data_IF_666006427891
#
_entry.id   IF_666006427891
#
_cell.length_a   1.000
_cell.length_b   1.000
_cell.length_c   1.000
_cell.angle_alpha   90.00
_cell.angle_beta   90.00
_cell.angle_gamma   90.00
#
_symmetry.space_group_name_H-M   'P 1'
#
loop_
_entity.id
_entity.type
_entity.pdbx_description
1 polymer ?
#
# COMPACT_ATOMS: atom_id res chain seq x y z
N UNK A 1 8.59 17.58 -8.05
CA UNK A 1 8.33 16.86 -9.33
C UNK A 1 6.66 16.54 -9.08
N UNK A 2 5.58 16.43 -9.83
CA UNK A 2 4.31 15.52 -9.32
C UNK A 2 4.20 14.26 -9.59
N UNK A 3 4.75 13.62 -8.47
CA UNK A 3 4.79 12.10 -8.34
C UNK A 3 3.08 11.43 -7.81
N UNK A 4 2.58 10.74 -8.70
CA UNK A 4 1.52 9.65 -7.65
C UNK A 4 1.69 9.14 -6.59
N UNK A 5 1.47 9.24 -5.43
CA UNK A 5 2.35 8.84 -3.96
C UNK A 5 1.48 8.03 -3.41
N UNK A 6 1.22 6.83 -2.45
CA UNK A 6 0.41 6.01 -2.28
C UNK A 6 1.68 5.62 -0.79
N UNK A 7 0.79 5.93 0.36
CA UNK A 7 1.14 5.45 2.05
C UNK A 7 0.77 4.17 2.32
N UNK A 8 1.48 3.42 3.25
CA UNK A 8 0.62 2.48 3.88
C UNK A 8 1.05 2.33 5.48
N UNK A 9 0.30 3.21 5.58
CA UNK A 9 -0.19 3.32 7.65
C UNK A 9 -0.61 1.87 8.25
N UNK A 10 -0.34 2.47 9.78
CA UNK A 10 -0.83 1.60 10.53
C UNK A 10 -1.57 2.52 11.52
N UNK A 11 -2.31 1.82 12.54
CA UNK A 11 -2.97 2.50 13.66
C UNK A 11 -4.24 3.47 12.81
N UNK A 12 -3.84 5.21 13.21
CA UNK A 12 -5.20 5.90 12.76
C UNK A 12 -4.00 6.89 11.83
N UNK A 13 -3.35 6.23 10.99
CA UNK A 13 -2.36 6.91 10.43
C UNK A 13 -1.11 7.86 10.79
N UNK A 14 -1.59 8.64 11.97
CA UNK A 14 -0.99 9.71 12.86
C UNK A 14 -0.38 11.07 11.45
N UNK A 15 0.30 11.79 11.70
CA UNK A 15 0.85 12.70 11.02
C UNK A 15 0.56 12.86 9.40
N UNK A 16 0.92 11.63 8.73
CA UNK A 16 1.11 11.26 7.51
C UNK A 16 -0.48 11.00 6.48
N UNK A 17 -1.75 10.85 7.11
CA UNK A 17 -2.57 10.73 7.07
C UNK A 17 -3.32 11.84 5.99
N UNK A 18 -3.54 11.91 4.71
CA UNK A 18 -3.84 12.79 3.65
C UNK A 18 -2.60 13.39 3.54
N UNK A 19 -1.42 12.43 3.61
CA UNK A 19 -0.37 13.18 2.60
C UNK A 19 -0.19 13.18 1.03
N UNK A 20 -0.91 11.85 0.65
CA UNK A 20 -0.73 11.12 -0.19
C UNK A 20 -1.74 11.32 -1.19
N UNK A 21 -1.82 11.07 -2.44
CA UNK A 21 -3.32 11.04 -3.54
C UNK A 21 -3.46 9.06 -2.40
N UNK A 22 -3.49 8.56 -2.47
CA UNK A 22 -4.39 7.45 -1.62
C UNK A 22 -3.52 6.95 -0.21
N UNK A 23 -3.86 6.26 0.59
CA UNK A 23 -3.64 6.12 1.74
C UNK A 23 -4.39 4.88 2.30
N UNK A 24 -3.27 3.91 2.41
CA UNK A 24 -3.75 2.27 2.65
C UNK A 24 -3.66 2.18 4.24
N UNK A 25 -4.59 2.36 4.94
CA UNK A 25 -4.72 2.00 6.13
C UNK A 25 -4.85 1.11 7.13
N UNK A 26 -4.08 0.46 7.79
CA UNK A 26 -4.34 -0.94 8.36
C UNK A 26 -4.86 -0.65 9.95
N UNK A 27 -5.86 -0.26 10.27
CA UNK A 27 -5.92 -0.04 11.51
C UNK A 27 -6.14 -1.37 12.73
N UNK A 28 -4.73 -0.87 13.23
CA UNK A 28 -4.34 -2.28 14.11
C UNK A 28 -3.44 -1.40 15.27
N UNK A 29 -3.47 -1.83 16.65
CA UNK A 29 -2.25 -1.25 17.70
C UNK A 29 -0.76 -1.90 17.97
N UNK A 30 -1.15 -3.46 17.02
CA UNK A 30 0.44 -4.09 17.23
C UNK A 30 1.15 -3.93 15.42
N UNK A 31 2.26 -3.00 15.47
CA UNK A 31 3.09 -3.12 14.51
C UNK A 31 3.26 -4.35 13.86
N UNK A 32 3.16 -5.64 14.55
CA UNK A 32 3.56 -6.39 13.92
C UNK A 32 2.37 -7.67 13.19
N UNK A 33 1.35 -7.27 13.32
CA UNK A 33 -0.14 -7.50 12.98
C UNK A 33 -0.12 -6.65 11.45
N UNK A 34 0.35 -5.21 11.50
CA UNK A 34 0.10 -3.82 10.87
C UNK A 34 1.36 -4.05 9.57
N UNK A 35 2.87 -4.91 9.69
CA UNK A 35 3.56 -4.96 8.99
C UNK A 35 3.32 -6.34 8.22
N UNK A 36 2.56 -7.40 8.71
CA UNK A 36 2.20 -8.85 8.14
C UNK A 36 1.03 -8.28 7.35
N UNK A 37 -0.38 -7.24 7.44
CA UNK A 37 -0.88 -6.69 6.45
C UNK A 37 -0.37 -6.05 5.16
N UNK A 38 0.46 -5.19 5.45
CA UNK A 38 1.10 -4.39 4.32
C UNK A 38 2.02 -5.37 3.74
N UNK A 39 3.11 -6.66 4.49
CA UNK A 39 3.54 -7.46 3.27
C UNK A 39 2.52 -7.86 2.22
N UNK A 40 1.48 -8.59 2.95
CA UNK A 40 0.18 -9.18 2.38
C UNK A 40 0.03 -8.40 1.24
N UNK A 41 -0.33 -7.19 1.58
CA UNK A 41 -0.53 -5.98 0.50
C UNK A 41 0.01 -5.73 -0.50
N UNK A 42 1.55 -5.66 -0.02
CA UNK A 42 2.69 -5.22 -1.33
C UNK A 42 3.02 -6.72 -2.02
N UNK A 43 2.92 -7.74 -1.66
CA UNK A 43 2.44 -8.74 -2.28
C UNK A 43 1.55 -9.08 -3.04
N UNK A 44 0.07 -8.82 -2.99
CA UNK A 44 -0.89 -8.61 -4.18
C UNK A 44 -0.41 -7.39 -4.74
N UNK A 45 -0.51 -6.16 -4.77
CA UNK A 45 0.28 -5.25 -5.39
C UNK A 45 0.92 -5.70 -6.92
N UNK A 46 1.96 -6.11 -6.23
CA UNK A 46 3.27 -7.22 -7.24
C UNK A 46 2.57 -8.46 -8.25
N UNK A 47 1.54 -8.93 -7.94
CA UNK A 47 0.62 -9.54 -8.49
C UNK A 47 -0.12 -9.15 -9.96
N UNK A 48 -0.62 -8.06 -8.85
CA UNK A 48 -1.90 -7.18 -10.10
C UNK A 48 -0.80 -6.42 -11.02
N UNK A 49 0.31 -5.91 -10.60
CA UNK A 49 1.10 -5.62 -11.97
C UNK A 49 2.14 -6.10 -12.58
N UNK A 50 2.26 -7.56 -12.23
CA UNK A 50 2.94 -8.45 -12.85
C UNK A 50 1.74 -9.00 -13.97
N UNK A 51 1.16 -9.41 -13.37
CA UNK A 51 -0.53 -9.83 -14.52
C UNK A 51 -0.97 -8.65 -15.47
N UNK A 52 -0.95 -7.31 -15.02
CA UNK A 52 -1.29 -6.44 -15.94
C UNK A 52 -0.24 -6.23 -16.66
N UNK A 53 1.45 -6.26 -16.63
CA UNK A 53 2.44 -6.17 -17.76
C UNK A 53 2.42 -7.27 -18.32
N UNK A 54 2.23 -8.19 -18.03
CA UNK A 54 1.90 -9.48 -18.53
C UNK A 54 1.15 -9.56 -20.16
N UNK A 55 -0.15 -8.92 -19.44
CA UNK A 55 -1.32 -9.12 -20.28
C UNK A 55 -1.38 -7.88 -21.91
N UNK A 56 -0.22 -7.31 -20.70
CA UNK A 56 -0.12 -5.68 -22.12
C UNK A 56 0.53 -6.07 -23.04
N UNK A 57 1.12 -7.51 -23.40
CA UNK A 57 2.49 -7.68 -24.25
C UNK A 57 2.05 -8.78 -24.98
N UNK A 58 0.85 -9.02 -25.05
CA UNK A 58 0.18 -8.94 -26.57
C UNK A 58 -0.89 -8.00 -27.10
#
# INVERSE_FOLDING_TARGET
>A
RKLKTITFLGRDGGSTKGVADLDLLVRHDSTARIQEAHQLLIHVLCEIIETRIKDNKT
#
